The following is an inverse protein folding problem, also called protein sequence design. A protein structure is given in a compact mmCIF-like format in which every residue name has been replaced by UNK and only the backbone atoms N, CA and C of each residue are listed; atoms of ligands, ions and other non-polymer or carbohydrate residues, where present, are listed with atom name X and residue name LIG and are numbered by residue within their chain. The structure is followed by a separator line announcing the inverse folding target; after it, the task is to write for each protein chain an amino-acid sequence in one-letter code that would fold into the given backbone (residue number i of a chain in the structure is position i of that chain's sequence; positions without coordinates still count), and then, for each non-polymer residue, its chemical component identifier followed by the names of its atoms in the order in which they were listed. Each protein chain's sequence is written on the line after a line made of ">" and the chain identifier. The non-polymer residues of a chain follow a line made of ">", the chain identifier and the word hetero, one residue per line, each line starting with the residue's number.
data_IF_914579758347
#
_entry.id   IF_914579758347
#
_cell.length_a   1.000
_cell.length_b   1.000
_cell.length_c   1.000
_cell.angle_alpha   90.00
_cell.angle_beta   90.00
_cell.angle_gamma   90.00
#
_symmetry.space_group_name_H-M   'P 1'
#
loop_
_entity.id
_entity.type
_entity.pdbx_description
1 polymer ?
#
# COMPACT_ATOMS: atom_id res chain seq x y z
N UNK A 1 -52.62 3.03 -19.72
CA UNK A 1 -52.46 3.42 -18.18
C UNK A 1 -52.85 4.61 -17.83
N UNK A 2 -52.98 4.80 -16.56
CA UNK A 2 -52.98 6.12 -15.83
C UNK A 2 -51.78 5.79 -14.91
N UNK A 3 -50.93 7.29 -14.13
CA UNK A 3 -49.64 7.33 -13.53
C UNK A 3 -50.16 6.16 -11.99
N UNK A 4 -51.07 5.64 -12.04
CA UNK A 4 -51.54 5.26 -10.46
C UNK A 4 -51.47 3.80 -10.96
N UNK A 5 -50.95 3.22 -11.93
CA UNK A 5 -50.40 1.64 -12.57
C UNK A 5 -49.61 1.66 -12.68
N UNK A 6 -48.70 2.51 -13.31
CA UNK A 6 -47.73 2.80 -13.06
C UNK A 6 -46.78 2.38 -11.61
N UNK A 7 -46.87 3.05 -10.72
CA UNK A 7 -46.90 3.46 -9.78
C UNK A 7 -46.72 1.82 -9.18
N UNK A 8 -47.98 1.51 -9.35
CA UNK A 8 -48.07 -0.54 -8.90
C UNK A 8 -47.74 -1.28 -9.61
N UNK A 9 -47.22 -0.97 -10.83
CA UNK A 9 -46.48 -1.79 -11.22
C UNK A 9 -45.00 -1.51 -10.81
N UNK A 10 -44.18 -0.75 -10.32
CA UNK A 10 -42.84 -0.03 -10.18
C UNK A 10 -43.09 -0.70 -9.10
N UNK A 11 -43.59 -0.58 -7.59
CA UNK A 11 -43.36 -1.32 -6.13
C UNK A 11 -44.07 -2.82 -6.62
N UNK A 12 -44.44 -3.60 -7.15
CA UNK A 12 -44.85 -5.11 -7.21
C UNK A 12 -43.26 -5.15 -7.70
N UNK A 13 -42.50 -4.61 -8.60
CA UNK A 13 -41.14 -4.74 -9.28
C UNK A 13 -40.01 -5.05 -8.17
N UNK A 14 -40.16 -3.52 -7.36
CA UNK A 14 -39.39 -3.78 -6.49
C UNK A 14 -39.08 -4.60 -5.45
N UNK A 15 -40.85 -4.96 -4.70
CA UNK A 15 -40.76 -6.55 -4.60
C UNK A 15 -40.27 -7.81 -4.91
N UNK A 16 -40.26 -7.71 -6.26
CA UNK A 16 -40.00 -9.31 -7.21
C UNK A 16 -38.19 -8.96 -6.82
N UNK A 17 -37.63 -7.88 -6.91
CA UNK A 17 -35.91 -7.97 -7.02
C UNK A 17 -35.34 -7.95 -5.13
N UNK A 18 -36.24 -7.64 -4.49
CA UNK A 18 -35.92 -7.46 -3.10
C UNK A 18 -36.11 -9.01 -2.29
N UNK A 19 -36.65 -10.01 -2.99
CA UNK A 19 -37.23 -11.03 -2.41
C UNK A 19 -35.68 -12.07 -2.51
N UNK A 20 -36.10 -12.96 -2.18
CA UNK A 20 -34.62 -14.07 -2.27
C UNK A 20 -35.34 -15.41 -2.54
N UNK A 21 -34.63 -16.15 -3.70
CA UNK A 21 -33.83 -15.39 -4.53
C UNK A 21 -35.14 -14.12 -5.41
N UNK A 22 -34.47 -13.12 -5.88
CA UNK A 22 -34.83 -12.11 -7.04
C UNK A 22 -35.91 -13.00 -8.26
N UNK A 23 -36.84 -12.27 -8.57
CA UNK A 23 -37.45 -12.63 -9.71
C UNK A 23 -37.34 -11.62 -10.87
N UNK A 24 -36.50 -11.72 -11.34
CA UNK A 24 -35.99 -10.70 -11.96
C UNK A 24 -37.02 -11.05 -14.00
N UNK A 25 -37.43 -12.66 -14.12
CA UNK A 25 -38.25 -12.47 -15.00
C UNK A 25 -39.99 -12.04 -15.06
N UNK A 26 -40.14 -11.75 -13.90
CA UNK A 26 -41.44 -11.09 -13.72
C UNK A 26 -41.16 -9.42 -13.40
N UNK A 27 -39.90 -8.78 -12.77
CA UNK A 27 -39.67 -8.04 -12.40
C UNK A 27 -39.77 -6.96 -14.11
N UNK A 28 -38.60 -7.51 -14.78
CA UNK A 28 -38.18 -6.31 -15.74
C UNK A 28 -39.40 -6.27 -16.63
N UNK A 29 -40.46 -6.96 -16.87
CA UNK A 29 -41.43 -6.50 -17.82
C UNK A 29 -42.24 -4.89 -17.17
N UNK A 30 -42.41 -4.98 -15.78
CA UNK A 30 -43.14 -4.66 -14.48
C UNK A 30 -42.41 -3.02 -15.10
N UNK A 31 -40.93 -3.16 -14.95
CA UNK A 31 -40.03 -1.79 -15.05
C UNK A 31 -39.96 -1.46 -16.93
N UNK A 32 -40.12 -2.08 -17.40
CA UNK A 32 -40.10 -1.52 -18.53
C UNK A 32 -41.52 -0.52 -18.66
N UNK A 33 -42.37 -1.45 -18.33
CA UNK A 33 -43.75 -0.56 -18.32
C UNK A 33 -43.78 0.86 -17.92
N UNK A 34 -43.07 0.75 -16.68
CA UNK A 34 -43.04 1.98 -15.97
C UNK A 34 -42.20 3.04 -16.49
N UNK A 35 -41.03 2.67 -17.20
CA UNK A 35 -39.82 3.22 -17.50
C UNK A 35 -39.86 3.96 -18.72
N UNK A 36 -41.32 3.16 -19.87
CA UNK A 36 -41.41 3.51 -21.00
C UNK A 36 -42.30 4.85 -20.69
N UNK A 37 -43.23 4.65 -19.48
CA UNK A 37 -44.33 5.56 -18.90
C UNK A 37 -43.93 7.03 -18.15
N UNK A 38 -42.49 7.09 -18.14
CA UNK A 38 -41.50 8.17 -17.78
C UNK A 38 -41.39 7.92 -16.43
N UNK A 39 -41.12 6.49 -15.79
CA UNK A 39 -40.97 6.80 -13.95
C UNK A 39 -39.37 6.55 -14.50
N UNK A 40 -38.70 7.39 -13.16
CA UNK A 40 -37.12 7.47 -13.70
C UNK A 40 -36.76 6.70 -13.14
N UNK A 41 -36.86 6.59 -11.53
CA UNK A 41 -36.39 5.47 -10.70
C UNK A 41 -36.72 3.65 -11.65
N UNK A 42 -37.87 3.68 -12.26
CA UNK A 42 -37.66 2.22 -12.68
C UNK A 42 -36.78 2.06 -14.09
N UNK A 43 -36.76 3.07 -14.71
CA UNK A 43 -35.84 3.03 -15.65
C UNK A 43 -34.76 2.48 -14.81
N UNK A 44 -33.89 3.32 -13.94
CA UNK A 44 -32.90 3.31 -13.37
C UNK A 44 -32.63 1.70 -12.47
N UNK A 45 -34.05 1.09 -12.14
CA UNK A 45 -33.76 -0.34 -11.68
C UNK A 45 -33.51 -1.05 -12.74
N UNK A 46 -34.24 -0.74 -13.93
CA UNK A 46 -34.19 -1.67 -15.07
C UNK A 46 -33.05 -1.95 -15.45
N UNK A 47 -32.65 -0.54 -15.70
CA UNK A 47 -31.01 -0.88 -15.70
C UNK A 47 -29.92 -2.03 -14.89
N UNK A 48 -30.14 -1.48 -13.56
CA UNK A 48 -29.59 -2.37 -13.03
C UNK A 48 -30.10 -3.84 -13.30
N UNK A 49 -31.22 -4.45 -13.20
CA UNK A 49 -31.58 -5.48 -13.43
C UNK A 49 -31.09 -6.59 -14.94
N UNK A 50 -31.18 -5.83 -15.66
CA UNK A 50 -30.13 -5.96 -17.04
C UNK A 50 -28.76 -6.12 -16.82
N UNK A 51 -28.25 -5.26 -16.35
CA UNK A 51 -27.24 -5.67 -16.48
C UNK A 51 -26.59 -7.02 -14.99
N UNK A 52 -27.50 -6.90 -14.60
CA UNK A 52 -26.94 -8.72 -13.36
C UNK A 52 -27.55 -9.63 -14.29
N UNK A 53 -28.51 -9.31 -15.12
CA UNK A 53 -29.00 -10.78 -15.70
C UNK A 53 -28.85 -10.31 -16.76
N UNK A 54 -28.40 -10.28 -17.73
CA UNK A 54 -27.73 -9.84 -19.44
C UNK A 54 -27.50 -11.65 -19.88
N UNK A 55 -27.77 -12.06 -20.88
CA UNK A 55 -27.67 -13.02 -21.62
C UNK A 55 -26.83 -12.84 -23.00
N UNK A 56 -26.77 -11.56 -23.23
CA UNK A 56 -26.14 -11.11 -24.12
C UNK A 56 -25.91 -9.71 -24.66
N UNK A 57 -24.74 -9.56 -25.62
CA UNK A 57 -24.22 -8.07 -25.79
C UNK A 57 -25.50 -6.64 -25.92
N UNK A 58 -26.70 -7.08 -26.65
CA UNK A 58 -27.92 -6.45 -26.67
C UNK A 58 -29.06 -6.01 -25.78
N UNK A 59 -28.88 -7.23 -24.66
CA UNK A 59 -29.07 -6.18 -23.27
C UNK A 59 -28.52 -5.54 -22.69
N UNK A 60 -26.97 -5.47 -22.39
CA UNK A 60 -26.34 -4.36 -21.92
C UNK A 60 -26.49 -2.90 -22.52
N UNK A 61 -27.05 -3.21 -23.86
CA UNK A 61 -26.98 -2.23 -25.19
C UNK A 61 -28.17 -1.20 -24.48
N UNK A 62 -29.08 -1.85 -24.58
CA UNK A 62 -30.37 -1.65 -23.81
C UNK A 62 -30.41 -0.97 -22.30
N UNK A 63 -29.90 -1.48 -21.42
CA UNK A 63 -29.40 -1.54 -20.27
C UNK A 63 -28.77 0.03 -20.18
N UNK A 64 -27.95 0.08 -20.84
CA UNK A 64 -27.08 1.66 -21.42
C UNK A 64 -27.95 2.43 -21.55
N UNK A 65 -29.43 2.25 -22.33
CA UNK A 65 -30.36 3.03 -22.71
C UNK A 65 -31.08 3.39 -22.01
N UNK A 66 -31.50 2.62 -20.73
CA UNK A 66 -32.44 3.06 -19.81
C UNK A 66 -31.42 3.74 -18.92
N UNK A 67 -30.68 3.67 -18.30
CA UNK A 67 -29.64 4.34 -17.80
C UNK A 67 -29.76 5.67 -18.20
N UNK A 68 -28.73 5.75 -19.49
CA UNK A 68 -29.01 7.35 -20.15
C UNK A 68 -30.41 8.12 -19.79
N UNK A 69 -32.20 7.05 -20.41
CA UNK A 69 -32.72 8.07 -19.58
C UNK A 69 -32.94 8.55 -18.72
N UNK A 70 -32.77 7.67 -17.88
CA UNK A 70 -33.05 7.94 -15.92
C UNK A 70 -31.72 9.24 -16.02
N UNK A 71 -30.70 8.86 -16.42
CA UNK A 71 -29.36 10.13 -15.97
C UNK A 71 -30.25 11.69 -16.49
N UNK A 72 -30.45 11.66 -18.30
CA UNK A 72 -31.21 12.65 -18.39
C UNK A 72 -32.21 13.14 -17.74
N UNK A 73 -33.19 12.49 -17.11
CA UNK A 73 -34.24 12.57 -16.20
C UNK A 73 -33.61 12.97 -15.23
N UNK A 74 -32.27 13.72 -14.66
CA UNK A 74 -31.95 14.03 -13.67
C UNK A 74 -31.45 12.55 -12.51
N UNK A 75 -31.98 11.46 -12.15
CA UNK A 75 -31.39 10.76 -11.90
C UNK A 75 -29.94 11.03 -10.62
N UNK A 76 -29.75 10.53 -10.02
CA UNK A 76 -28.23 10.83 -9.48
C UNK A 76 -27.16 10.21 -9.55
N UNK A 77 -27.98 8.53 -9.49
CA UNK A 77 -26.97 7.11 -9.17
C UNK A 77 -27.04 7.03 -10.53
N UNK A 78 -28.20 7.01 -11.61
CA UNK A 78 -27.60 7.06 -13.04
C UNK A 78 -26.72 7.73 -13.72
N UNK A 79 -26.49 9.06 -13.20
CA UNK A 79 -25.54 10.20 -13.94
C UNK A 79 -24.44 9.48 -13.26
N UNK A 80 -23.61 9.24 -12.44
CA UNK A 80 -23.11 8.63 -11.86
C UNK A 80 -22.09 6.91 -12.69
N UNK A 81 -23.36 6.39 -12.61
CA UNK A 81 -23.33 4.89 -13.12
C UNK A 81 -22.55 4.94 -14.75
N UNK A 82 -23.09 6.50 -15.15
CA UNK A 82 -22.69 6.41 -17.00
C UNK A 82 -21.15 7.22 -16.73
N UNK A 83 -20.71 7.90 -15.50
CA UNK A 83 -19.41 7.97 -15.74
C UNK A 83 -18.68 7.15 -15.38
N UNK A 84 -18.62 6.00 -14.46
CA UNK A 84 -18.00 5.05 -14.19
C UNK A 84 -18.40 4.51 -15.66
N UNK A 85 -19.02 4.16 -16.27
CA UNK A 85 -18.94 3.15 -17.86
C UNK A 85 -18.04 4.02 -18.26
N UNK A 86 -17.78 5.88 -18.65
CA UNK A 86 -17.28 6.26 -19.37
C UNK A 86 -15.63 6.11 -18.71
N UNK A 87 -15.42 6.01 -17.37
CA UNK A 87 -14.11 6.06 -16.89
C UNK A 87 -13.70 5.03 -17.43
N UNK A 88 -14.60 3.39 -17.25
CA UNK A 88 -13.89 2.37 -17.89
C UNK A 88 -13.80 2.04 -19.50
N UNK A 89 -14.39 3.20 -20.01
CA UNK A 89 -14.07 3.04 -21.50
C UNK A 89 -12.59 4.10 -21.73
N UNK A 90 -12.22 4.35 -20.68
CA UNK A 90 -10.54 5.62 -20.85
C UNK A 90 -10.91 6.62 -21.09
N UNK A 91 -12.55 7.17 -21.01
CA UNK A 91 -11.93 8.95 -20.59
C UNK A 91 -11.41 9.74 -19.79
N UNK A 92 -11.02 10.56 -20.45
CA UNK A 92 -10.00 11.84 -19.58
C UNK A 92 -10.04 12.02 -17.89
N UNK A 93 -9.28 11.83 -17.57
CA UNK A 93 -9.24 11.66 -15.87
C UNK A 93 -9.86 13.47 -16.03
N UNK A 94 -9.65 14.56 -16.26
CA UNK A 94 -9.92 16.06 -16.01
C UNK A 94 -11.00 15.97 -16.34
N UNK A 95 -11.95 15.34 -17.22
CA UNK A 95 -13.55 15.50 -17.97
C UNK A 95 -14.11 14.38 -16.56
N UNK A 96 -13.65 13.01 -15.95
CA UNK A 96 -14.30 12.43 -14.76
C UNK A 96 -14.23 14.00 -13.89
N UNK A 97 -13.08 14.26 -13.68
CA UNK A 97 -13.33 15.18 -12.21
C UNK A 97 -14.19 16.21 -12.17
N UNK A 98 -14.24 16.67 -13.28
CA UNK A 98 -15.78 17.85 -13.02
C UNK A 98 -16.91 17.40 -13.32
N UNK A 99 -17.18 16.63 -13.85
CA UNK A 99 -18.42 15.35 -13.75
C UNK A 99 -18.69 15.04 -12.61
N UNK A 100 -17.87 14.47 -11.82
CA UNK A 100 -17.97 13.86 -10.91
C UNK A 100 -18.01 14.94 -9.14
N UNK A 101 -17.97 15.74 -10.25
CA UNK A 101 -17.68 17.15 -9.15
C UNK A 101 -19.29 17.79 -8.69
N UNK A 102 -20.02 17.73 -9.66
CA UNK A 102 -21.27 18.34 -10.23
C UNK A 102 -22.15 17.51 -8.70
N UNK A 103 -21.75 15.77 -9.24
CA UNK A 103 -22.40 15.53 -8.57
C UNK A 103 -21.99 15.35 -7.05
N UNK A 104 -20.94 14.78 -6.34
CA UNK A 104 -19.76 14.73 -5.20
C UNK A 104 -21.06 16.70 -4.15
N UNK A 105 -20.99 17.70 -5.29
CA UNK A 105 -21.78 19.23 -4.67
C UNK A 105 -22.85 18.73 -4.30
N UNK A 106 -23.45 18.00 -4.96
CA UNK A 106 -25.51 17.89 -5.15
C UNK A 106 -25.15 16.91 -3.70
N UNK A 107 -24.36 16.53 -3.38
CA UNK A 107 -24.47 15.55 -2.17
C UNK A 107 -23.99 13.86 -2.40
N UNK A 108 -24.02 13.33 -3.20
CA UNK A 108 -24.10 11.91 -3.83
C UNK A 108 -22.41 11.47 -3.02
N UNK A 109 -22.82 10.77 -1.98
CA UNK A 109 -21.70 10.19 -1.30
C UNK A 109 -20.81 9.33 -2.41
N UNK A 110 -21.33 8.52 -3.23
CA UNK A 110 -20.28 7.95 -4.07
C UNK A 110 -19.34 8.52 -4.98
N UNK A 111 -19.88 9.61 -5.70
CA UNK A 111 -19.26 10.80 -6.24
C UNK A 111 -17.92 11.44 -5.63
N UNK A 112 -18.46 11.93 -4.29
CA UNK A 112 -17.49 12.16 -2.95
C UNK A 112 -16.54 11.34 -3.15
N UNK A 113 -16.32 9.88 -2.74
CA UNK A 113 -15.80 9.03 -2.41
C UNK A 113 -15.06 8.48 -3.56
N UNK A 114 -15.29 8.67 -5.21
CA UNK A 114 -14.81 8.47 -5.79
C UNK A 114 -14.03 9.92 -6.44
N UNK A 115 -14.27 10.98 -6.26
CA UNK A 115 -13.66 12.04 -6.30
C UNK A 115 -11.84 11.82 -4.97
N UNK A 116 -12.32 11.58 -3.96
CA UNK A 116 -11.49 11.52 -3.07
C UNK A 116 -10.39 10.35 -3.90
N UNK A 117 -11.08 9.46 -4.62
CA UNK A 117 -9.46 8.61 -5.27
C UNK A 117 -9.06 8.85 -6.71
N UNK A 118 -9.85 9.70 -7.13
CA UNK A 118 -9.14 10.23 -8.23
C UNK A 118 -7.97 11.45 -8.02
N UNK A 119 -8.43 12.26 -6.90
CA UNK A 119 -7.39 13.13 -6.41
C UNK A 119 -6.27 12.85 -5.69
N UNK A 120 -6.73 11.58 -4.60
CA UNK A 120 -5.33 11.42 -4.37
C UNK A 120 -4.30 10.25 -5.36
N UNK A 121 -4.79 9.54 -6.26
CA UNK A 121 -4.14 8.71 -7.27
C UNK A 121 -3.54 9.87 -8.25
N UNK A 122 -4.03 11.21 -8.05
CA UNK A 122 -3.53 12.38 -8.59
C UNK A 122 -2.34 13.15 -8.23
N UNK A 123 -1.94 12.51 -6.91
CA UNK A 123 -1.26 13.15 -5.54
C UNK A 123 -1.87 14.62 -5.36
N UNK A 124 -2.91 14.87 -5.24
CA UNK A 124 -3.66 15.71 -4.90
C UNK A 124 -3.91 15.46 -3.24
N UNK A 125 -3.45 15.44 -2.47
CA UNK A 125 -4.01 15.20 -0.84
C UNK A 125 -4.59 15.93 -0.68
N UNK A 126 -4.79 17.48 -1.25
CA UNK A 126 -5.19 18.91 -0.48
C UNK A 126 -7.33 18.77 -0.73
N UNK A 127 -7.16 17.93 -2.17
CA UNK A 127 -8.56 17.80 -2.80
C UNK A 127 -9.16 16.67 -2.29
N UNK A 128 -7.85 16.11 -2.40
CA UNK A 128 -8.48 14.11 -1.76
C UNK A 128 -9.41 14.41 -0.01
N UNK A 129 -8.04 14.66 0.72
CA UNK A 129 -9.17 14.89 2.10
C UNK A 129 -10.25 15.79 1.77
N UNK A 130 -10.33 16.77 1.64
CA UNK A 130 -11.55 18.05 1.32
C UNK A 130 -12.74 17.05 1.35
N UNK A 131 -12.77 16.06 -0.25
CA UNK A 131 -13.69 15.23 -0.76
C UNK A 131 -14.28 13.59 0.78
N UNK A 132 -12.87 13.76 1.22
CA UNK A 132 -12.91 12.77 1.97
C UNK A 132 -13.65 12.72 3.46
N UNK A 133 -13.62 14.54 3.47
CA UNK A 133 -14.78 14.39 4.83
C UNK A 133 -15.43 15.00 4.66
N UNK A 134 -16.20 15.10 3.76
CA UNK A 134 -17.64 14.93 3.15
C UNK A 134 -18.24 14.17 3.06
N UNK A 135 -17.48 12.77 2.37
CA UNK A 135 -18.37 11.40 2.40
C UNK A 135 -17.81 10.80 4.04
N UNK A 136 -17.29 11.43 4.83
CA UNK A 136 -17.16 11.06 6.07
C UNK A 136 -18.15 11.42 7.35
N UNK A 137 -18.87 12.45 6.82
CA UNK A 137 -19.66 13.00 7.32
C UNK A 137 -21.22 12.23 6.81
N UNK A 138 -20.84 11.36 6.13
CA UNK A 138 -21.61 10.72 5.26
C UNK A 138 -21.82 9.46 6.26
N UNK A 139 -20.64 9.21 6.84
CA UNK A 139 -20.28 8.16 7.70
C UNK A 139 -19.84 6.87 6.85
N UNK A 140 -19.32 7.54 5.81
CA UNK A 140 -18.42 6.36 4.21
C UNK A 140 -17.18 5.51 5.38
N UNK A 141 -17.22 4.37 5.13
CA UNK A 141 -16.30 3.97 6.00
C UNK A 141 -15.06 3.71 5.57
N UNK A 142 -14.81 3.95 3.85
CA UNK A 142 -13.64 4.28 3.11
C UNK A 142 -12.95 5.56 3.15
N UNK A 143 -13.97 6.57 3.66
CA UNK A 143 -13.91 8.19 3.75
C UNK A 143 -13.32 8.13 4.89
N UNK A 144 -13.64 7.42 5.76
CA UNK A 144 -12.88 7.26 7.47
C UNK A 144 -11.66 6.64 7.54
N UNK A 145 -11.27 5.72 7.11
CA UNK A 145 -10.31 4.93 6.67
C UNK A 145 -9.12 5.87 6.16
N UNK A 146 -9.35 6.42 5.06
CA UNK A 146 -8.53 6.93 4.30
C UNK A 146 -8.33 8.38 5.19
N UNK A 147 -8.94 9.23 5.77
CA UNK A 147 -8.67 10.25 7.08
C UNK A 147 -7.69 9.62 8.11
N UNK A 148 -8.15 8.49 8.39
CA UNK A 148 -7.29 7.80 9.35
C UNK A 148 -5.87 7.99 9.18
N UNK A 149 -5.47 7.30 7.30
CA UNK A 149 -4.27 7.72 7.29
C UNK A 149 -3.76 8.38 7.05
N UNK A 150 -4.19 9.41 6.32
CA UNK A 150 -3.88 10.68 6.28
C UNK A 150 -3.69 11.71 7.70
N UNK A 151 -4.16 11.64 8.80
CA UNK A 151 -3.86 12.43 10.09
C UNK A 151 -3.12 11.00 10.76
N UNK A 152 -2.62 9.89 10.46
CA UNK A 152 -1.90 9.06 11.20
C UNK A 152 -0.21 9.36 10.17
N UNK A 153 -0.30 9.54 8.71
CA UNK A 153 0.86 9.75 8.51
C UNK A 153 1.28 11.27 7.54
N UNK A 154 0.25 11.98 8.03
CA UNK A 154 0.76 13.61 7.78
C UNK A 154 1.69 14.06 8.26
N UNK A 155 2.38 15.29 7.67
CA UNK A 155 3.51 16.21 8.27
C UNK A 155 3.05 16.53 9.26
N UNK A 156 1.76 16.61 10.18
CA UNK A 156 1.66 17.12 11.61
C UNK A 156 0.38 15.81 11.96
N UNK A 157 0.95 14.76 12.26
CA UNK A 157 0.29 13.54 12.84
C UNK A 157 -0.76 13.78 13.73
N UNK A 158 -1.88 13.53 13.69
CA UNK A 158 -3.15 13.26 14.96
C UNK A 158 -3.67 11.98 15.44
N UNK A 159 -2.59 11.05 15.89
CA UNK A 159 -2.78 10.10 16.03
C UNK A 159 -4.30 10.12 16.98
N UNK A 160 -4.41 10.43 17.74
CA UNK A 160 -5.95 10.19 18.46
C UNK A 160 -6.79 10.29 17.46
N UNK A 161 -6.85 11.61 16.70
CA UNK A 161 -7.90 11.36 15.94
C UNK A 161 -8.05 10.28 14.61
N UNK A 162 -7.23 10.19 14.08
CA UNK A 162 -6.92 9.08 13.36
C UNK A 162 -7.29 7.33 14.17
N UNK A 163 -7.16 7.54 15.22
CA UNK A 163 -7.55 6.24 16.05
C UNK A 163 -8.93 6.28 15.82
N UNK A 164 -10.14 7.30 16.62
CA UNK A 164 -11.23 7.51 16.49
C UNK A 164 -11.94 7.28 14.92
N UNK A 165 -11.23 7.75 13.89
CA UNK A 165 -11.84 7.13 12.61
C UNK A 165 -11.69 5.81 12.19
N UNK A 166 -10.74 5.40 12.21
CA UNK A 166 -10.12 3.87 12.30
C UNK A 166 -11.44 3.05 12.72
N UNK A 167 -12.04 3.47 14.52
CA UNK A 167 -12.76 2.98 15.29
C UNK A 167 -14.18 2.81 14.36
N UNK A 168 -14.54 3.78 13.96
CA UNK A 168 -15.65 4.79 13.03
C UNK A 168 -15.97 3.59 11.72
N UNK A 169 -14.95 3.25 11.11
CA UNK A 169 -14.44 2.64 10.08
C UNK A 169 -15.08 1.65 10.46
N UNK A 170 -14.32 0.96 11.13
CA UNK A 170 -14.33 -0.84 11.92
C UNK A 170 -15.71 -1.25 12.72
N UNK A 171 -16.18 0.08 12.69
CA UNK A 171 -17.71 0.09 13.51
C UNK A 171 -18.29 -0.58 12.67
N UNK A 172 -18.36 -0.18 11.16
CA UNK A 172 -18.82 -0.32 9.46
C UNK A 172 -19.06 -1.47 9.07
N UNK A 173 -17.82 -2.83 9.76
CA UNK A 173 -17.55 -3.48 8.93
C UNK A 173 -15.92 -3.11 8.02
N UNK A 174 -15.52 -1.84 7.99
CA UNK A 174 -14.52 -1.80 6.92
C UNK A 174 -13.36 -2.74 7.72
N UNK A 175 -13.10 -4.08 7.27
CA UNK A 175 -12.02 -4.98 7.28
C UNK A 175 -10.14 -4.26 7.80
N UNK A 176 -10.07 -3.56 7.01
CA UNK A 176 -8.74 -2.90 7.03
C UNK A 176 -8.44 -2.17 7.97
N UNK A 177 -9.73 -1.63 8.83
CA UNK A 177 -9.50 -0.78 10.06
C UNK A 177 -8.84 -1.57 11.30
N UNK A 178 -9.83 -2.86 10.92
CA UNK A 178 -9.37 -3.33 12.20
C UNK A 178 -8.02 -4.27 12.12
N UNK A 179 -7.46 -3.68 11.49
CA UNK A 179 -6.04 -4.22 11.02
C UNK A 179 -4.78 -3.16 11.20
N UNK A 180 -5.54 -1.90 11.46
CA UNK A 180 -5.00 -0.58 11.90
C UNK A 180 -4.83 -0.56 13.17
N UNK A 181 -6.63 -0.39 13.87
CA UNK A 181 -6.46 -0.62 15.24
C UNK A 181 -6.02 -1.41 15.68
N UNK A 182 -5.35 -2.65 15.12
CA UNK A 182 -4.56 -3.80 16.40
C UNK A 182 -3.47 -3.26 16.02
N UNK A 183 -2.84 -2.66 15.16
CA UNK A 183 -1.50 -2.16 14.87
C UNK A 183 -1.20 -1.02 15.91
N UNK A 184 -2.41 -0.07 16.11
CA UNK A 184 -2.47 0.89 16.95
C UNK A 184 -2.28 0.35 18.60
N UNK A 185 -3.15 -0.39 18.93
CA UNK A 185 -3.19 -0.59 20.17
C UNK A 185 -2.25 -2.01 20.59
N UNK A 186 -1.40 -2.30 19.71
CA UNK A 186 0.06 -2.91 19.43
C UNK A 186 1.50 -2.21 19.91
N UNK A 187 1.02 -1.27 19.72
CA UNK A 187 1.99 -0.23 19.27
C UNK A 187 2.03 1.16 20.55
N UNK A 188 0.83 1.60 21.27
CA UNK A 188 0.64 2.24 21.77
C UNK A 188 0.27 3.64 20.74
N UNK A 189 0.14 3.91 19.30
CA UNK A 189 -0.13 4.51 18.59
C UNK A 189 -1.72 5.52 18.98
N UNK A 190 -1.74 6.77 19.58
CA UNK A 190 -3.26 7.39 19.36
C UNK A 190 -3.92 6.93 20.58
N UNK A 191 -3.51 5.70 21.06
CA UNK A 191 -4.60 5.27 22.25
C UNK A 191 -3.22 4.65 23.08
N UNK A 192 -3.77 4.35 24.58
CA UNK A 192 -2.93 3.13 25.11
C UNK A 192 -2.57 2.23 24.91
N UNK A 193 -1.30 1.13 25.01
CA UNK A 193 -0.87 -0.05 24.62
C UNK A 193 -2.00 -1.06 25.05
N UNK A 194 -2.95 -1.77 24.83
CA UNK A 194 -3.45 -2.98 24.88
C UNK A 194 -2.92 -4.32 24.21
N UNK A 195 -2.84 -4.80 24.55
CA UNK A 195 -2.16 -6.05 23.61
C UNK A 195 -3.15 -7.25 23.50
N UNK A 196 -4.76 -7.20 24.50
CA UNK A 196 -5.77 -7.84 24.50
C UNK A 196 -6.47 -7.14 23.38
N UNK A 197 -6.53 -5.82 22.98
CA UNK A 197 -7.89 -5.47 21.87
C UNK A 197 -6.81 -5.48 20.70
N UNK A 198 -5.64 -5.62 20.79
CA UNK A 198 -5.01 -5.63 19.50
C UNK A 198 -4.56 -6.78 19.36
N UNK A 199 -5.42 -8.11 19.72
CA UNK A 199 -4.92 -9.34 19.46
C UNK A 199 -6.63 -9.58 18.89
N UNK A 200 -7.73 -8.90 19.80
CA UNK A 200 -9.22 -8.86 19.62
C UNK A 200 -9.38 -8.43 17.50
N UNK A 201 -8.64 -7.39 17.24
CA UNK A 201 -8.66 -6.14 15.93
C UNK A 201 -8.26 -7.32 14.86
N UNK A 202 -7.15 -7.55 15.22
CA UNK A 202 -6.15 -8.31 14.67
C UNK A 202 -6.61 -9.49 14.13
N UNK A 203 -7.14 -10.15 14.93
CA UNK A 203 -7.99 -11.74 14.86
C UNK A 203 -9.08 -11.44 13.41
N UNK A 204 -10.07 -10.79 13.31
CA UNK A 204 -10.73 -10.06 12.60
C UNK A 204 -10.03 -9.66 11.24
N UNK A 205 -9.37 -9.01 11.41
CA UNK A 205 -8.51 -8.92 9.78
C UNK A 205 -7.76 -9.99 10.08
N UNK A 206 -7.11 -10.60 10.10
CA UNK A 206 -6.88 -12.48 10.10
C UNK A 206 -7.46 -12.87 9.24
N UNK A 207 -9.32 -13.72 10.03
CA UNK A 207 -9.65 -13.97 9.77
C UNK A 207 -11.08 -13.72 8.33
N UNK A 208 -10.53 -12.51 8.03
CA UNK A 208 -10.59 -11.80 6.82
C UNK A 208 -9.54 -11.94 5.84
N UNK A 209 -8.52 -12.52 5.71
CA UNK A 209 -7.22 -13.12 5.04
C UNK A 209 -6.10 -12.11 5.03
N UNK A 210 -6.36 -10.99 5.62
CA UNK A 210 -5.30 -10.02 5.81
C UNK A 210 -3.74 -10.42 6.37
N UNK A 211 -3.17 -10.54 5.11
CA UNK A 211 -2.16 -12.05 5.71
C UNK A 211 -0.73 -10.38 6.66
N UNK A 212 -0.92 -9.53 6.64
CA UNK A 212 0.13 -8.70 7.39
C UNK A 212 -0.65 -8.60 8.88
N UNK A 213 -2.15 -8.86 9.18
CA UNK A 213 -2.53 -9.24 10.76
C UNK A 213 -2.80 -10.45 10.77
N UNK A 214 -2.32 -11.32 9.79
CA UNK A 214 -2.35 -12.80 10.53
C UNK A 214 -0.93 -12.69 10.84
N UNK A 215 0.49 -12.09 10.65
CA UNK A 215 1.46 -11.91 11.37
C UNK A 215 1.37 -11.52 12.34
N UNK A 216 0.67 -10.44 12.17
CA UNK A 216 1.25 -9.48 13.69
C UNK A 216 0.55 -10.12 14.83
N UNK A 217 -1.04 -10.82 14.44
CA UNK A 217 -1.67 -11.58 15.44
C UNK A 217 -0.43 -12.66 16.03
N UNK A 218 -0.09 -13.80 15.06
CA UNK A 218 0.86 -14.82 15.07
C UNK A 218 2.01 -13.84 16.41
N UNK A 219 2.65 -13.15 15.86
CA UNK A 219 3.63 -12.25 16.98
C UNK A 219 3.14 -12.42 18.35
N UNK A 220 2.01 -11.86 18.47
CA UNK A 220 1.55 -11.63 19.95
C UNK A 220 0.99 -12.74 20.59
N UNK A 221 0.86 -13.64 19.91
CA UNK A 221 0.38 -15.07 20.47
C UNK A 221 1.56 -15.95 20.96
N UNK A 222 2.93 -15.70 20.54
CA UNK A 222 3.89 -16.95 20.28
C UNK A 222 4.05 -16.79 21.92
N UNK A 223 3.79 -16.07 22.67
CA UNK A 223 3.98 -16.13 24.44
C UNK A 223 2.92 -17.01 25.01
N UNK A 224 2.04 -16.74 24.83
CA UNK A 224 -0.03 -17.22 25.25
C UNK A 224 -0.44 -17.83 24.61
N UNK A 225 -0.49 -18.22 23.39
CA UNK A 225 -1.02 -19.30 22.13
C UNK A 225 -0.21 -19.94 21.50
N UNK A 226 0.89 -20.43 21.61
CA UNK A 226 2.43 -20.45 20.92
C UNK A 226 1.42 -22.07 19.42
N UNK A 227 0.49 -22.69 19.74
CA UNK A 227 0.13 -23.45 18.68
C UNK A 227 -0.89 -22.92 17.43
N UNK A 228 -1.49 -21.89 17.91
CA UNK A 228 -2.33 -20.88 17.21
C UNK A 228 -1.63 -19.97 16.28
N UNK A 229 -0.14 -19.41 17.19
CA UNK A 229 0.78 -18.57 16.89
C UNK A 229 1.24 -19.47 15.27
N UNK A 230 1.73 -20.46 15.89
CA UNK A 230 2.24 -21.07 14.30
C UNK A 230 1.24 -21.51 13.11
N UNK A 231 -0.01 -21.89 13.46
CA UNK A 231 -0.83 -21.98 12.59
C UNK A 231 -1.08 -20.36 11.63
N UNK A 232 -0.99 -19.58 12.40
CA UNK A 232 -1.27 -18.22 11.72
C UNK A 232 0.05 -17.57 10.94
N UNK A 233 1.08 -18.26 10.97
CA UNK A 233 2.51 -17.76 10.53
C UNK A 233 2.51 -18.71 9.19
N UNK A 234 1.70 -19.74 9.64
CA UNK A 234 1.46 -20.92 8.34
C UNK A 234 0.55 -20.70 7.49
N UNK A 235 -0.24 -19.86 7.58
CA UNK A 235 -1.25 -19.38 6.49
C UNK A 235 -0.43 -17.70 6.07
N UNK A 236 0.40 -17.29 6.78
CA UNK A 236 0.79 -15.94 6.49
C UNK A 236 2.00 -16.48 5.65
N UNK A 237 2.54 -17.62 5.47
CA UNK A 237 3.64 -18.15 5.09
C UNK A 237 2.96 -18.80 3.56
N UNK A 238 1.78 -19.27 3.48
CA UNK A 238 1.16 -20.00 2.32
C UNK A 238 1.18 -18.78 1.17
N UNK A 239 0.42 -17.11 1.73
CA UNK A 239 0.44 -16.53 0.98
C UNK A 239 1.63 -15.48 0.38
N UNK A 240 3.10 -16.12 0.61
CA UNK A 240 4.19 -15.44 0.26
C UNK A 240 4.64 -14.13 1.30
N UNK A 241 4.37 -14.25 2.79
CA UNK A 241 4.44 -13.38 3.42
C UNK A 241 6.12 -13.68 3.97
N UNK A 242 7.12 -12.99 3.93
CA UNK A 242 8.46 -13.27 4.58
C UNK A 242 8.68 -12.90 5.72
N UNK A 243 8.04 -12.03 6.57
CA UNK A 243 8.18 -12.18 8.49
C UNK A 243 7.36 -13.40 8.69
N UNK A 244 6.66 -13.94 8.03
CA UNK A 244 6.30 -15.50 8.51
C UNK A 244 6.86 -16.46 8.13
N UNK A 245 7.70 -16.38 7.05
CA UNK A 245 8.89 -17.50 6.75
C UNK A 245 9.95 -16.79 7.82
N UNK A 246 10.34 -15.86 8.19
CA UNK A 246 11.55 -15.72 8.93
C UNK A 246 10.81 -15.91 10.36
N UNK A 247 9.69 -15.78 10.70
CA UNK A 247 9.44 -16.42 12.22
C UNK A 247 9.27 -18.01 12.12
N UNK A 248 8.55 -18.43 10.77
CA UNK A 248 8.47 -20.17 10.93
C UNK A 248 10.06 -20.65 10.86
N UNK A 249 11.45 -19.97 10.47
CA UNK A 249 12.64 -20.90 10.38
C UNK A 249 13.07 -20.48 11.66
N UNK A 250 12.83 -19.43 12.71
CA UNK A 250 13.46 -19.23 13.87
C UNK A 250 12.72 -20.53 14.91
N UNK A 251 10.99 -20.49 14.75
CA UNK A 251 10.81 -20.98 15.24
C UNK A 251 11.10 -22.95 14.92
N UNK A 252 11.46 -23.35 14.20
CA UNK A 252 11.75 -24.69 13.32
C UNK A 252 13.38 -24.82 14.01
N UNK A 253 14.30 -24.04 14.12
CA UNK A 253 15.42 -23.71 14.41
C UNK A 253 15.82 -24.19 15.84
N UNK A 254 15.10 -23.28 16.67
CA UNK A 254 14.90 -23.14 18.09
C UNK A 254 14.10 -24.72 18.69
N UNK A 255 13.01 -24.82 18.20
CA UNK A 255 12.05 -25.92 18.40
C UNK A 255 11.63 -26.01 19.54
N UNK A 256 11.28 -24.48 19.16
CA UNK A 256 10.61 -23.52 20.32
C UNK A 256 8.59 -23.65 20.37
N UNK A 257 7.80 -24.31 20.92
CA UNK A 257 6.87 -24.93 20.68
C UNK A 257 6.29 -26.24 19.68
N UNK A 258 7.44 -26.84 19.08
CA UNK A 258 6.98 -27.43 18.19
C UNK A 258 8.53 -28.06 18.10
N UNK A 259 8.28 -29.79 17.32
CA UNK A 259 9.70 -30.25 17.03
C UNK A 259 10.58 -29.64 16.24
N UNK A 260 12.08 -29.92 16.71
CA UNK A 260 13.17 -28.93 16.14
C UNK A 260 13.10 -29.52 14.66
N UNK A 261 12.97 -29.13 13.93
CA UNK A 261 12.95 -29.07 12.16
C UNK A 261 13.83 -28.08 11.05
N UNK A 262 15.20 -28.53 11.35
CA UNK A 262 15.88 -28.06 10.74
C UNK A 262 15.79 -27.70 8.76
N UNK A 263 15.44 -28.67 8.23
CA UNK A 263 15.01 -28.71 7.17
C UNK A 263 13.91 -27.86 6.83
N UNK A 264 12.79 -28.29 7.70
CA UNK A 264 12.15 -26.79 7.28
C UNK A 264 12.51 -25.46 7.55
N UNK A 265 13.07 -25.12 8.65
CA UNK A 265 13.77 -23.86 8.82
C UNK A 265 14.72 -23.44 7.83
N UNK A 266 15.61 -24.38 6.99
CA UNK A 266 15.94 -23.87 5.75
C UNK A 266 14.98 -23.59 4.52
N UNK A 267 14.09 -24.11 4.50
CA UNK A 267 12.86 -24.01 3.42
C UNK A 267 12.60 -22.31 3.45
N UNK A 268 11.71 -22.16 5.10
CA UNK A 268 11.52 -21.50 5.33
C UNK A 268 12.50 -19.90 4.92
N UNK A 269 13.72 -20.38 5.74
CA UNK A 269 14.98 -18.75 5.68
C UNK A 269 15.36 -18.93 3.97
N UNK A 270 15.45 -20.15 3.15
CA UNK A 270 15.83 -19.26 1.83
C UNK A 270 14.58 -18.77 1.18
N UNK A 271 13.25 -19.12 1.45
CA UNK A 271 12.55 -18.25 0.93
C UNK A 271 12.06 -16.67 1.43
N UNK A 272 12.68 -16.48 2.55
CA UNK A 272 12.76 -14.82 2.92
C UNK A 272 14.19 -14.44 2.19
N UNK A 273 15.18 -15.39 2.06
CA UNK A 273 16.01 -14.53 2.03
C UNK A 273 16.23 -14.70 0.10
N UNK A 274 15.38 -15.58 -0.71
CA UNK A 274 15.29 -15.09 -2.26
C UNK A 274 14.31 -14.22 -2.56
N UNK A 275 13.80 -13.39 -1.17
CA UNK A 275 12.65 -12.03 -1.46
C UNK A 275 13.75 -10.81 -0.62
N UNK A 276 14.75 -11.29 -0.41
CA UNK A 276 16.08 -10.43 0.06
C UNK A 276 15.62 -9.69 1.16
N UNK A 277 15.30 -10.35 1.61
CA UNK A 277 14.59 -10.06 3.64
C UNK A 277 16.41 -10.50 4.38
N UNK A 278 16.34 -9.11 5.19
CA UNK A 278 17.63 -9.44 5.67
C UNK A 278 17.94 -10.23 6.77
N UNK A 279 16.91 -10.82 7.29
CA UNK A 279 16.87 -11.94 8.60
C UNK A 279 16.73 -12.69 7.82
N UNK A 280 15.77 -13.50 7.00
CA UNK A 280 15.78 -14.39 6.03
C UNK A 280 17.65 -14.54 5.31
N UNK A 281 18.15 -14.06 5.09
CA UNK A 281 19.44 -13.71 4.45
C UNK A 281 20.51 -14.10 6.03
N UNK A 282 20.73 -13.88 7.04
CA UNK A 282 20.99 -13.88 8.06
C UNK A 282 20.76 -15.16 8.82
N UNK A 283 19.49 -15.92 8.55
CA UNK A 283 19.64 -16.93 9.28
C UNK A 283 19.88 -18.11 8.45
N UNK A 284 19.80 -18.14 6.99
CA UNK A 284 20.71 -19.07 5.76
C UNK A 284 22.11 -18.74 6.41
N UNK A 285 23.17 -17.44 6.64
CA UNK A 285 24.09 -17.99 7.44
C UNK A 285 24.01 -18.48 8.36
N UNK A 286 23.66 -18.12 9.08
CA UNK A 286 23.25 -19.02 10.72
C UNK A 286 23.56 -20.57 10.07
N UNK A 287 22.46 -21.03 9.18
CA UNK A 287 22.49 -22.26 8.88
C UNK A 287 23.93 -23.14 8.53
N UNK A 288 24.05 -22.93 7.07
CA UNK A 288 25.23 -22.73 6.28
C UNK A 288 26.64 -23.09 7.36
N UNK A 289 26.32 -21.83 9.04
CA UNK A 289 28.05 -21.82 9.60
C UNK A 289 27.70 -23.02 10.88
N UNK A 290 25.98 -23.59 11.17
CA UNK A 290 26.82 -24.18 11.88
C UNK A 290 26.13 -25.60 11.82
N UNK A 291 26.10 -25.45 10.43
CA UNK A 291 25.32 -27.04 9.84
C UNK A 291 24.09 -27.37 10.31
N UNK A 292 23.07 -26.31 10.20
CA UNK A 292 21.38 -26.61 10.54
C UNK A 292 20.69 -27.17 9.08
N UNK A 293 20.68 -28.10 9.34
CA UNK A 293 20.55 -28.75 8.27
C UNK A 293 20.74 -28.86 6.73
N UNK A 294 21.45 -28.36 6.78
CA UNK A 294 22.41 -28.17 5.24
C UNK A 294 24.03 -28.67 6.23
N UNK A 295 25.36 -29.17 5.33
CA UNK A 295 26.52 -28.95 5.44
C UNK A 295 27.04 -27.74 6.15
N UNK A 296 28.05 -28.01 6.82
CA UNK A 296 29.12 -26.89 6.67
C UNK A 296 29.26 -26.25 5.99
N UNK A 297 29.25 -24.82 5.67
CA UNK A 297 30.28 -23.90 4.40
C UNK A 297 30.11 -22.79 4.99
N UNK A 298 30.91 -21.79 5.59
CA UNK A 298 31.60 -20.95 6.06
C UNK A 298 31.81 -19.94 4.85
N UNK A 299 32.01 -20.20 3.42
CA UNK A 299 31.97 -19.23 2.73
C UNK A 299 30.71 -19.26 2.19
N UNK A 300 30.02 -19.89 2.18
CA UNK A 300 28.41 -19.53 1.77
C UNK A 300 27.94 -18.38 2.98
N UNK A 301 28.09 -19.49 4.03
CA UNK A 301 27.69 -18.34 5.52
C UNK A 301 28.33 -17.11 5.24
N UNK A 302 29.04 -16.36 5.11
CA UNK A 302 29.70 -15.71 4.57
C UNK A 302 29.01 -14.10 3.76
N UNK A 303 28.90 -15.19 2.69
CA UNK A 303 27.39 -14.30 1.47
C UNK A 303 26.82 -14.46 1.79
N UNK A 304 26.22 -14.78 2.92
CA UNK A 304 24.84 -14.89 2.86
C UNK A 304 24.53 -13.51 4.00
N UNK A 305 25.32 -13.45 5.18
CA UNK A 305 25.77 -12.30 6.28
C UNK A 305 26.40 -11.33 5.59
N UNK A 306 26.96 -11.48 4.29
CA UNK A 306 27.69 -10.23 3.94
C UNK A 306 25.81 -9.16 3.12
N UNK A 307 25.64 -10.30 2.67
CA UNK A 307 24.35 -9.75 1.84
C UNK A 307 23.16 -9.41 2.78
N UNK A 308 22.87 -10.05 3.56
CA UNK A 308 22.09 -9.45 4.74
C UNK A 308 22.52 -8.28 5.68
N UNK A 309 23.90 -7.79 6.08
CA UNK A 309 25.08 -6.91 6.33
C UNK A 309 24.59 -5.52 5.29
N UNK A 310 24.90 -6.21 4.18
CA UNK A 310 24.59 -4.80 3.66
C UNK A 310 22.99 -4.00 3.04
N UNK A 311 21.98 -4.94 3.29
CA UNK A 311 20.48 -4.40 3.51
C UNK A 311 20.37 -4.54 5.04
N UNK A 312 21.36 -3.69 5.91
CA UNK A 312 21.30 -3.04 7.08
C UNK A 312 21.13 -4.18 8.29
N UNK A 313 21.33 -5.25 8.55
CA UNK A 313 21.23 -6.36 9.51
C UNK A 313 22.29 -6.30 9.92
N UNK A 314 22.17 -5.57 11.17
CA UNK A 314 23.15 -5.27 12.26
C UNK A 314 23.98 -6.98 13.19
N UNK A 315 23.02 -7.72 13.21
CA UNK A 315 23.47 -8.75 13.67
C UNK A 315 24.22 -9.50 12.64
N UNK A 316 24.32 -9.37 11.47
CA UNK A 316 24.96 -10.95 10.26
C UNK A 316 26.08 -9.58 10.23
N UNK A 317 25.95 -7.79 10.20
CA UNK A 317 27.50 -7.41 10.45
C UNK A 317 28.29 -7.76 11.34
N UNK A 318 27.66 -8.02 12.67
CA UNK A 318 28.17 -8.53 13.91
C UNK A 318 29.04 -10.10 13.66
N UNK A 319 27.86 -10.56 13.25
CA UNK A 319 28.52 -12.56 12.69
C UNK A 319 29.57 -12.21 12.01
N UNK A 320 29.84 -11.01 11.12
CA UNK A 320 31.09 -11.09 9.59
C UNK A 320 32.15 -10.36 10.26
N UNK A 321 32.40 -9.35 11.49
CA UNK A 321 33.09 -9.14 12.42
C UNK A 321 34.11 -10.27 13.16
N UNK A 322 33.63 -11.21 13.69
CA UNK A 322 33.60 -12.61 14.50
C UNK A 322 34.53 -13.23 13.54
N UNK A 323 33.89 -13.36 12.40
CA UNK A 323 34.77 -14.21 11.59
C UNK A 323 36.38 -13.37 11.17
N UNK A 324 36.12 -12.64 10.62
CA UNK A 324 37.38 -11.57 10.48
C UNK A 324 38.71 -11.44 11.36
N UNK A 325 37.97 -11.19 12.73
CA UNK A 325 38.78 -10.96 13.79
C UNK A 325 40.33 -12.59 13.86
N UNK A 326 39.83 -13.54 13.40
CA UNK A 326 40.89 -14.80 13.39
C UNK A 326 41.66 -14.82 12.34
N UNK A 327 41.77 -13.71 11.15
CA UNK A 327 41.92 -13.59 9.78
C UNK A 327 43.32 -12.14 9.68
N UNK A 328 42.64 -11.27 10.20
CA UNK A 328 43.53 -9.83 10.04
C UNK A 328 42.92 -9.13 11.07
N UNK A 329 43.83 -8.33 11.80
CA UNK A 329 43.94 -7.55 12.76
C UNK A 329 43.73 -5.95 12.23
N UNK A 330 44.05 -5.51 10.89
CA UNK A 330 44.17 -4.26 10.38
C UNK A 330 42.38 -4.22 9.68
N UNK A 331 42.07 -5.80 8.67
CA UNK A 331 40.82 -5.91 8.44
C UNK A 331 39.43 -5.42 9.76
N UNK A 332 40.01 -6.13 10.88
CA UNK A 332 38.68 -5.89 12.20
C UNK A 332 38.54 -4.89 12.17
N UNK A 333 39.92 -4.02 12.46
CA UNK A 333 39.55 -2.62 12.63
C UNK A 333 38.94 -1.26 11.72
N UNK A 334 39.42 -1.66 10.26
CA UNK A 334 38.49 -1.12 9.21
C UNK A 334 36.90 -1.44 9.21
N UNK A 335 36.70 -2.89 9.38
CA UNK A 335 35.37 -3.19 9.48
C UNK A 335 34.58 -2.81 10.89
N UNK A 336 34.96 -2.35 11.71
CA UNK A 336 34.45 -2.17 13.26
C UNK A 336 34.02 -0.71 12.90
N UNK A 337 34.90 -0.14 12.25
CA UNK A 337 34.92 1.47 11.83
C UNK A 337 33.52 1.40 10.88
N UNK A 338 33.48 0.85 9.79
CA UNK A 338 32.31 0.89 9.17
C UNK A 338 31.10 0.60 9.45
N UNK A 339 30.96 -0.40 10.66
CA UNK A 339 29.73 -0.84 11.52
C UNK A 339 29.38 0.25 12.29
N UNK A 340 30.54 0.87 13.18
CA UNK A 340 29.74 2.09 14.06
C UNK A 340 29.31 3.14 12.74
N UNK A 341 29.96 3.54 11.99
CA UNK A 341 29.65 4.69 10.71
C UNK A 341 28.32 4.16 10.45
N UNK A 342 27.98 3.17 10.29
CA UNK A 342 26.21 2.46 9.66
C UNK A 342 25.28 2.49 11.02
N UNK A 343 25.81 2.08 12.28
CA UNK A 343 25.13 1.90 13.39
C UNK A 343 24.95 3.71 13.67
N UNK A 344 25.85 4.29 13.37
CA UNK A 344 25.69 6.09 13.95
C UNK A 344 24.18 6.28 12.59
N UNK A 345 24.49 6.12 11.56
CA UNK A 345 23.75 6.02 10.34
C UNK A 345 22.12 6.23 10.48
N UNK A 346 21.84 4.67 10.86
CA UNK A 346 20.58 4.40 11.26
C UNK A 346 19.95 4.80 12.39
N UNK A 347 20.61 5.46 13.59
CA UNK A 347 20.55 6.14 14.60
C UNK A 347 20.26 7.60 14.08
N UNK A 348 20.75 8.10 13.05
CA UNK A 348 20.75 9.63 12.69
C UNK A 348 19.79 9.43 12.26
N UNK A 349 18.97 8.39 11.18
CA UNK A 349 18.01 8.42 10.55
C UNK A 349 17.02 8.06 11.20
N UNK A 350 16.77 7.80 12.31
CA UNK A 350 15.36 7.25 12.89
C UNK A 350 15.07 8.47 13.77
N UNK A 351 16.28 9.23 14.03
CA UNK A 351 15.98 11.00 14.82
C UNK A 351 15.90 12.06 13.72
N UNK A 352 16.17 11.79 12.90
CA UNK A 352 15.31 12.65 11.36
C UNK A 352 14.23 11.93 11.15
N UNK A 353 13.65 10.78 11.14
CA UNK A 353 12.57 10.74 11.11
C UNK A 353 11.60 11.09 11.67
N UNK A 354 11.81 11.09 13.19
CA UNK A 354 11.15 11.04 14.43
C UNK A 354 11.05 13.04 14.11
N UNK A 355 11.87 13.69 13.73
CA UNK A 355 11.85 15.00 13.34
C UNK A 355 11.56 15.48 12.40
N UNK A 356 11.14 14.66 11.77
CA UNK A 356 10.36 14.94 10.61
C UNK A 356 8.97 14.59 10.10
N UNK A 357 8.62 13.68 11.17
CA UNK A 357 7.20 13.16 11.39
C UNK A 357 6.57 13.55 12.70
N UNK A 358 7.64 14.31 13.00
CA UNK A 358 6.82 14.52 14.74
C UNK A 358 6.34 13.59 16.09
N UNK A 359 7.29 12.42 15.66
CA UNK A 359 7.03 11.09 16.47
C UNK A 359 7.46 11.21 17.68
N UNK A 360 6.60 11.38 19.37
CA UNK A 360 7.00 11.47 20.45
C UNK A 360 7.30 12.96 20.56
N UNK A 361 7.33 14.14 19.55
CA UNK A 361 7.91 15.20 19.47
C UNK A 361 7.61 16.20 18.39
N UNK A 362 7.61 17.40 19.13
CA UNK A 362 6.87 18.30 18.07
C UNK A 362 8.12 18.41 17.01
N UNK A 363 7.66 18.36 15.54
CA UNK A 363 7.89 18.79 14.11
C UNK A 363 8.83 19.55 14.18
N UNK A 364 10.14 19.32 13.38
CA UNK A 364 10.99 20.11 13.44
C UNK A 364 11.90 19.94 11.43
N UNK A 365 11.28 20.37 10.26
CA UNK A 365 11.68 20.06 9.30
C UNK A 365 13.24 20.30 9.32
N UNK A 366 14.02 21.73 9.79
CA UNK A 366 15.20 22.19 9.73
C UNK A 366 16.11 21.02 10.73
N UNK A 367 15.67 20.66 11.72
CA UNK A 367 16.23 19.25 12.17
C UNK A 367 16.47 18.33 11.74
N UNK A 368 15.77 17.55 10.54
CA UNK A 368 15.09 16.05 10.15
C UNK A 368 16.21 16.39 9.22
N UNK A 369 16.53 17.43 8.38
CA UNK A 369 17.12 17.61 7.23
C UNK A 369 18.86 17.84 7.62
N UNK A 370 19.30 18.47 8.04
CA UNK A 370 20.22 18.13 9.26
C UNK A 370 20.70 16.83 9.39
N UNK A 371 19.89 16.01 10.18
CA UNK A 371 20.45 14.76 10.89
C UNK A 371 19.81 13.65 9.49
N UNK A 372 19.14 14.14 8.77
CA UNK A 372 19.37 13.26 7.38
C UNK A 372 20.32 13.27 6.32
N UNK A 373 20.52 14.67 6.43
CA UNK A 373 22.08 14.89 6.24
C UNK A 373 23.13 13.72 6.48
N UNK A 374 23.40 14.33 7.98
CA UNK A 374 24.76 13.53 8.71
C UNK A 374 24.60 11.88 8.48
N UNK A 375 23.26 11.39 8.08
CA UNK A 375 23.00 9.92 7.97
C UNK A 375 23.34 9.50 6.40
N UNK A 376 22.73 10.34 5.86
CA UNK A 376 22.99 10.05 4.36
C UNK A 376 24.52 10.42 3.71
N UNK A 377 25.08 11.29 4.15
CA UNK A 377 26.99 11.39 4.22
C UNK A 377 27.46 9.92 4.46
N UNK A 378 26.77 9.45 5.75
CA UNK A 378 27.34 8.07 6.36
C UNK A 378 26.71 6.93 5.08
N UNK A 379 26.32 7.28 4.24
CA UNK A 379 25.77 6.20 2.80
C UNK A 379 24.23 5.63 3.60
N UNK A 380 23.73 6.07 4.27
CA UNK A 380 22.17 5.29 4.63
C UNK A 380 21.14 5.35 3.47
N UNK A 381 20.84 4.74 2.97
CA UNK A 381 20.06 4.37 1.55
C UNK A 381 18.70 5.41 2.02
N UNK A 382 17.80 4.96 3.01
CA UNK A 382 16.28 5.64 3.04
C UNK A 382 16.79 7.17 3.63
N UNK A 383 17.82 7.75 4.47
CA UNK A 383 18.25 8.66 4.48
C UNK A 383 18.44 10.18 3.46
N UNK A 384 18.73 8.94 2.27
CA UNK A 384 19.10 9.62 0.49
C UNK A 384 18.06 9.97 0.15
N UNK A 385 16.91 8.89 0.21
CA UNK A 385 15.73 8.98 -0.28
C UNK A 385 14.88 10.08 0.39
N UNK A 386 14.84 10.18 1.88
CA UNK A 386 14.08 11.13 2.93
C UNK A 386 15.01 12.36 2.08
N UNK A 387 15.98 12.66 2.19
CA UNK A 387 16.87 13.99 1.92
C UNK A 387 16.58 14.19 0.35
N UNK A 388 16.61 13.42 -0.82
CA UNK A 388 15.72 13.88 -1.86
C UNK A 388 14.33 14.72 -1.95
N UNK A 389 13.53 13.48 -1.51
CA UNK A 389 12.27 13.86 -1.35
C UNK A 389 12.07 15.28 -0.59
N UNK A 390 13.19 15.79 0.32
CA UNK A 390 12.95 17.20 1.29
C UNK A 390 13.48 18.40 0.41
N UNK A 391 14.30 17.79 -0.83
CA UNK A 391 14.87 19.20 -1.34
C UNK A 391 13.83 18.89 -2.84
N UNK A 392 13.62 17.83 -3.10
CA UNK A 392 12.15 17.58 -4.40
C UNK A 392 10.99 18.87 -3.53
N UNK A 393 10.68 18.67 -2.46
CA UNK A 393 9.27 19.21 -2.03
C UNK A 393 9.73 20.95 -0.87
N UNK A 394 10.60 20.87 -1.22
CA UNK A 394 10.96 21.92 -0.05
C UNK A 394 10.58 21.87 1.40
N UNK A 395 10.62 20.70 1.84
CA UNK A 395 10.51 20.95 3.40
C UNK A 395 11.57 21.12 3.97
N UNK A 396 11.52 22.02 4.82
CA UNK A 396 12.67 22.63 5.58
C UNK A 396 13.94 23.47 4.72
N UNK A 397 14.14 23.05 3.68
CA UNK A 397 14.81 23.81 2.65
C UNK A 397 14.16 24.19 1.36
N UNK A 398 14.58 25.56 0.82
CA UNK A 398 14.28 25.77 -0.84
C UNK A 398 14.01 24.47 -1.80
N UNK A 399 12.99 24.08 -2.20
CA UNK A 399 13.24 23.37 -3.68
C UNK A 399 15.01 23.51 -4.17
N UNK A 400 15.21 22.04 -4.51
CA UNK A 400 16.24 21.92 -5.29
C UNK A 400 16.58 21.01 -6.46
N UNK A 401 15.55 20.39 -7.08
CA UNK A 401 15.42 19.45 -7.73
C UNK A 401 17.13 18.91 -8.31
N UNK A 402 18.17 19.85 -8.18
CA UNK A 402 19.20 19.08 -9.12
C UNK A 402 20.23 18.18 -7.80
N UNK A 403 19.66 18.53 -6.33
CA UNK A 403 20.27 18.48 -5.18
C UNK A 403 19.34 16.98 -4.10
N UNK A 404 17.84 17.08 -5.28
CA UNK A 404 16.85 15.56 -5.36
C UNK A 404 17.18 15.15 -5.95
N UNK A 405 17.88 15.43 -7.42
CA UNK A 405 18.37 14.22 -8.03
C UNK A 405 19.59 13.39 -7.33
N UNK A 406 20.69 13.90 -7.24
CA UNK A 406 21.85 13.74 -6.80
C UNK A 406 21.59 12.76 -5.49
N UNK A 407 20.89 13.41 -4.36
CA UNK A 407 20.63 12.35 -3.15
C UNK A 407 19.67 11.12 -3.62
N UNK A 408 18.73 11.31 -4.64
CA UNK A 408 18.12 10.12 -4.82
C UNK A 408 19.25 9.20 -6.13
N UNK A 409 20.13 9.73 -6.79
CA UNK A 409 21.57 8.65 -7.95
C UNK A 409 21.93 8.02 -6.22
N UNK A 410 22.09 8.47 -5.61
CA UNK A 410 23.15 7.70 -4.46
C UNK A 410 22.52 6.61 -3.69
N UNK A 411 21.31 6.71 -2.91
CA UNK A 411 20.41 6.01 -2.84
C UNK A 411 19.77 4.70 -4.04
N UNK A 412 19.68 5.34 -5.35
CA UNK A 412 18.77 4.27 -6.19
C UNK A 412 20.36 3.47 -6.77
N UNK A 413 21.49 3.81 -6.26
CA UNK A 413 22.91 3.28 -6.70
C UNK A 413 22.74 2.02 -5.35
N UNK A 414 22.33 1.91 -4.71
CA UNK A 414 21.89 1.14 -3.35
C UNK A 414 20.69 0.08 -3.74
N UNK A 415 20.38 0.72 -4.66
CA UNK A 415 19.03 -0.13 -4.72
C UNK A 415 17.68 0.10 -4.33
N UNK A 416 17.30 1.87 -3.56
CA UNK A 416 16.23 1.87 -3.58
C UNK A 416 15.52 2.24 -4.30
N UNK A 417 14.16 1.27 -4.29
CA UNK A 417 13.64 1.48 -5.13
C UNK A 417 12.17 2.68 -5.49
N UNK A 418 12.40 3.36 -4.30
CA UNK A 418 11.72 4.48 -4.09
C UNK A 418 12.54 5.71 -5.09
N UNK A 419 13.92 5.15 -4.29
CA UNK A 419 14.69 6.58 -5.21
C UNK A 419 14.96 6.23 -6.60
N UNK A 420 14.62 5.16 -7.10
CA UNK A 420 15.02 5.08 -8.74
C UNK A 420 14.11 5.31 -9.26
N UNK A 421 13.02 5.08 -8.92
CA UNK A 421 11.93 5.25 -9.13
C UNK A 421 11.29 7.54 -9.30
N UNK A 422 11.77 7.50 -8.35
CA UNK A 422 11.47 9.25 -8.02
C UNK A 422 13.08 9.70 -9.18
N UNK A 423 14.21 9.17 -9.52
CA UNK A 423 15.08 9.89 -10.13
C UNK A 423 14.94 9.43 -11.81
N UNK A 424 13.80 8.20 -11.55
CA UNK A 424 13.36 8.41 -13.41
C UNK A 424 12.40 9.34 -13.51
N UNK A 425 11.57 9.86 -12.73
CA UNK A 425 10.79 10.62 -12.90
C UNK A 425 11.15 12.42 -13.02
N UNK A 426 12.53 12.42 -12.25
CA UNK A 426 13.38 13.56 -12.45
C UNK A 426 14.16 13.38 -14.17
N UNK A 427 14.56 12.63 -14.53
CA UNK A 427 15.20 12.39 -15.81
C UNK A 427 13.87 12.60 -16.72
N UNK A 428 12.69 12.27 -16.69
CA UNK A 428 11.92 12.23 -17.91
C UNK A 428 11.33 13.54 -17.31
N UNK A 429 11.18 14.32 -16.62
CA UNK A 429 10.99 15.30 -16.74
C UNK A 429 11.53 16.63 -17.12
N UNK A 430 13.03 16.58 -16.74
CA UNK A 430 14.29 17.28 -16.97
C UNK A 430 14.48 17.96 -15.99
N UNK A 431 13.83 17.89 -14.28
CA UNK A 431 13.64 18.34 -13.33
C UNK A 431 14.97 18.32 -12.81
N UNK A 432 16.00 18.99 -12.35
CA UNK A 432 17.43 19.27 -11.66
C UNK A 432 18.54 18.35 -11.99
N UNK A 433 18.29 17.46 -13.75
CA UNK A 433 18.92 16.99 -14.55
C UNK A 433 18.50 17.13 -16.08
N UNK A 434 19.18 17.10 -17.04
CA UNK A 434 19.16 17.33 -18.33
C UNK A 434 17.89 15.65 -18.67
N UNK A 435 17.10 16.51 -19.38
CA UNK A 435 15.62 15.58 -19.73
C UNK A 435 16.43 14.53 -20.60
N UNK A 436 16.57 13.11 -20.21
CA UNK A 436 16.82 11.75 -20.75
C UNK A 436 16.03 10.64 -20.44
N UNK A 437 15.20 10.37 -21.50
CA UNK A 437 14.19 9.36 -21.63
C UNK A 437 14.66 8.08 -21.48
N UNK A 438 15.89 8.05 -21.92
CA UNK A 438 16.70 6.44 -21.91
C UNK A 438 17.07 6.19 -20.09
N UNK A 439 17.43 7.56 -19.98
CA UNK A 439 17.42 7.06 -18.55
C UNK A 439 16.54 7.17 -17.24
N UNK A 440 15.69 7.56 -17.99
CA UNK A 440 14.39 7.55 -16.78
C UNK A 440 13.67 6.07 -17.27
N UNK A 441 13.27 5.57 -18.42
CA UNK A 441 13.35 3.99 -18.24
C UNK A 441 14.61 3.50 -17.87
N UNK A 442 16.11 3.56 -17.64
CA UNK A 442 16.67 2.56 -17.39
C UNK A 442 16.07 2.87 -15.52
N UNK A 443 16.22 3.70 -14.83
CA UNK A 443 16.06 3.80 -13.40
C UNK A 443 14.70 3.23 -12.94
N UNK A 444 13.35 3.72 -14.24
CA UNK A 444 12.10 2.68 -13.99
C UNK A 444 12.38 1.35 -14.01
N UNK A 445 12.84 0.75 -15.08
CA UNK A 445 12.98 -0.58 -14.92
C UNK A 445 13.88 -1.48 -14.16
N UNK A 446 15.18 -0.31 -13.22
CA UNK A 446 15.64 -1.18 -12.09
C UNK A 446 15.03 -1.08 -11.17
N UNK A 447 13.74 -0.09 -11.00
CA UNK A 447 12.96 0.24 -9.56
C UNK A 447 11.91 -1.07 -9.75
N UNK A 448 11.38 -1.41 -10.65
CA UNK A 448 10.95 -2.49 -11.49
C UNK A 448 11.02 -4.17 -11.00
N UNK A 449 12.52 -4.22 -11.02
CA UNK A 449 13.66 -5.25 -11.04
C UNK A 449 13.77 -5.73 -9.11
N UNK A 450 13.98 -4.53 -8.72
CA UNK A 450 14.17 -4.41 -7.51
C UNK A 450 13.08 -4.50 -6.32
N UNK A 451 12.02 -5.03 -6.66
CA UNK A 451 10.83 -4.50 -6.19
C UNK A 451 9.82 -3.33 -5.74
N UNK A 452 9.96 -2.38 -6.60
CA UNK A 452 8.74 -1.63 -6.36
C UNK A 452 7.89 -2.09 -5.81
N UNK A 453 6.54 -1.25 -4.92
CA UNK A 453 5.97 -1.69 -4.57
C UNK A 453 4.39 -1.65 -5.41
N UNK A 454 4.62 -0.64 -6.80
CA UNK A 454 3.45 -0.14 -7.73
C UNK A 454 4.21 -0.78 -9.13
N UNK A 455 4.78 -2.18 -9.23
CA UNK A 455 5.64 -2.82 -10.32
C UNK A 455 4.61 -2.61 -11.35
N UNK A 456 3.14 -3.16 -11.26
CA UNK A 456 2.48 -3.05 -12.11
C UNK A 456 2.24 -2.07 -12.89
N UNK A 457 1.72 -0.97 -12.24
CA UNK A 457 1.70 0.52 -12.87
C UNK A 457 3.01 1.00 -13.74
N UNK A 458 4.12 0.59 -12.69
CA UNK A 458 5.11 1.27 -13.39
C UNK A 458 6.00 0.33 -14.62
N UNK A 459 5.62 -1.01 -14.95
CA UNK A 459 5.78 -1.87 -15.86
C UNK A 459 4.56 -1.02 -17.39
N UNK A 460 3.23 -0.76 -16.84
CA UNK A 460 2.73 0.29 -18.14
C UNK A 460 3.34 1.78 -18.01
N UNK A 461 3.71 2.04 -17.39
CA UNK A 461 4.44 3.66 -17.62
C UNK A 461 6.02 2.86 -18.20
N UNK A 462 6.51 2.34 -17.70
CA UNK A 462 8.24 2.34 -18.49
C UNK A 462 7.39 2.07 -20.01
N UNK A 463 6.69 1.27 -20.66
CA UNK A 463 6.00 0.73 -21.85
C UNK A 463 5.85 2.22 -22.35
N UNK A 464 5.07 2.70 -22.00
CA UNK A 464 4.80 4.51 -22.22
C UNK A 464 5.92 5.29 -22.51
N UNK A 465 6.83 5.47 -21.76
CA UNK A 465 8.15 6.00 -22.09
C UNK A 465 8.73 5.46 -22.93
N UNK A 466 8.84 4.04 -23.15
CA UNK A 466 9.55 3.42 -24.83
C UNK A 466 8.89 4.01 -25.49
N UNK A 467 7.61 4.49 -25.73
CA UNK A 467 6.90 4.21 -27.18
C UNK A 467 7.34 5.67 -27.08
N UNK A 468 7.54 6.56 -26.32
CA UNK A 468 8.11 8.15 -26.38
C UNK A 468 9.28 8.46 -26.97
N UNK A 469 10.40 7.62 -26.54
CA UNK A 469 11.81 7.34 -26.98
C UNK A 469 12.18 7.07 -27.94
N UNK A 470 11.21 6.05 -28.71
CA UNK A 470 10.43 5.67 -30.57
C UNK A 470 10.52 6.72 -31.41
N UNK A 471 9.57 7.32 -30.73
CA UNK A 471 9.11 8.73 -31.84
C UNK A 471 10.10 9.73 -31.77
N UNK A 472 10.67 9.93 -30.50
CA UNK A 472 11.66 11.49 -30.53
C UNK A 472 13.03 11.03 -31.19
N UNK A 473 13.27 9.34 -31.36
CA UNK A 473 14.46 9.52 -32.07
C UNK A 473 14.33 9.10 -34.10
N UNK A 474 12.75 9.97 -34.03
CA UNK A 474 12.55 9.57 -35.91
C UNK A 474 12.36 11.15 -35.84
N UNK A 475 12.33 12.12 -35.74
CA UNK A 475 12.51 13.38 -36.34
C UNK A 475 14.03 14.01 -35.73
#
# INVERSE_FOLDING_TARGET
>A
MNAQQYEESFLLAEKLITQDPPDFAQAIPLLCEAAEAGHIEAAFQLAGCLFENHENEQDLAIAVEYLKQAARAGHPYARYNLLQLQENNGAEVETLISAYQELAEEGLAPAQLRLMRLYADNGNDQEAVKWALKAAEQQNPQAQYFLAQHYQYSSSPDLEYSHKLYQQSAAQGFIAAHWQLGLQYKLGQGVAQNPEKAIEHLRIAADYDIVPAQTSLAELLVASNPAEALEWFEKAAEKGDSNAHVALAEIYLLGKNTERDPQKAYQHAKFAADQNDPEGLRLLGDIYRYGLGQAVDADTARQYYQRSADLGNLVAYQKLLSDSALNNQRNYELTKEIALQRQEAERLYKLAFAAHYGLKRQQNYAEALDLYHQSAERGHSKSQTNLGMMYYSGQGVPVDYAQAAKWFEAAAKQRDTMAQYNLACLYYHGMGVEKDINNACFWLQEAIQHGHEQQDVLKELLAQWKQFAQKGSAD
#
